data_IF_106132641213
#
_entry.id   IF_106132641213
#
_cell.length_a   1.000
_cell.length_b   1.000
_cell.length_c   1.000
_cell.angle_alpha   90.00
_cell.angle_beta   90.00
_cell.angle_gamma   90.00
#
_symmetry.space_group_name_H-M   'P 1'
#
loop_
_entity.id
_entity.type
_entity.pdbx_description
1 polymer ?
#
# COMPACT_ATOMS: atom_id res chain seq x y z
N UNK A 1 23.25 11.48 -8.15
CA UNK A 1 23.15 10.01 -8.33
C UNK A 1 21.79 10.17 -8.33
N UNK A 2 21.16 9.16 -9.77
CA UNK A 2 20.11 8.95 -10.24
C UNK A 2 19.24 8.37 -8.99
N UNK A 3 18.75 8.56 -7.76
CA UNK A 3 17.91 7.31 -7.07
C UNK A 3 16.79 6.95 -8.04
N UNK A 4 16.92 5.86 -9.19
CA UNK A 4 15.64 5.46 -9.45
C UNK A 4 14.42 4.82 -8.30
N UNK A 5 13.29 4.91 -7.96
CA UNK A 5 12.92 4.34 -7.55
C UNK A 5 12.85 2.52 -7.81
N UNK A 6 13.23 1.89 -7.41
CA UNK A 6 13.70 0.52 -7.57
C UNK A 6 12.13 -0.29 -7.51
N UNK A 7 11.31 -0.61 -8.47
CA UNK A 7 10.12 -1.06 -8.43
C UNK A 7 10.70 -2.84 -8.43
N UNK A 8 10.08 -3.36 -7.10
CA UNK A 8 10.00 -4.70 -6.87
C UNK A 8 8.81 -5.30 -7.72
N UNK A 9 8.95 -6.55 -8.21
CA UNK A 9 7.86 -7.49 -8.69
C UNK A 9 7.35 -8.74 -7.96
N UNK A 10 8.11 -8.58 -6.28
CA UNK A 10 7.91 -9.52 -5.20
C UNK A 10 6.92 -9.18 -4.20
N UNK A 11 5.91 -10.25 -3.62
CA UNK A 11 4.80 -9.39 -2.47
C UNK A 11 5.81 -9.02 -1.42
N UNK A 12 5.34 -7.98 -0.44
CA UNK A 12 5.44 -7.29 0.46
C UNK A 12 5.98 -8.25 1.14
N UNK A 13 5.49 -9.54 2.02
CA UNK A 13 5.70 -10.58 2.46
C UNK A 13 6.94 -11.13 2.06
N UNK A 14 7.73 -10.84 0.79
CA UNK A 14 8.71 -11.66 0.81
C UNK A 14 10.04 -10.44 0.78
N UNK A 15 9.88 -9.82 1.56
CA UNK A 15 10.72 -8.57 1.44
C UNK A 15 11.42 -8.60 2.86
N UNK A 16 12.54 -8.87 2.61
CA UNK A 16 13.52 -8.88 3.99
C UNK A 16 13.46 -7.29 4.91
N UNK A 17 13.54 -7.43 6.01
CA UNK A 17 13.33 -6.46 7.03
C UNK A 17 14.48 -5.33 6.78
N UNK A 18 15.83 -5.62 5.75
CA UNK A 18 16.16 -4.14 5.79
C UNK A 18 15.90 -3.65 4.25
N UNK A 19 14.78 -4.32 3.77
CA UNK A 19 13.78 -3.55 2.49
C UNK A 19 12.77 -3.28 2.50
N UNK A 20 12.17 -3.34 4.00
CA UNK A 20 10.96 -2.72 4.74
C UNK A 20 11.45 -1.32 5.67
N UNK A 21 12.68 -1.53 5.74
CA UNK A 21 13.20 -0.07 6.24
C UNK A 21 13.21 1.24 5.52
N UNK A 22 12.86 1.18 3.78
CA UNK A 22 12.82 2.07 2.85
C UNK A 22 11.48 2.27 2.74
N UNK A 23 10.85 3.47 3.07
CA UNK A 23 9.32 3.80 3.17
C UNK A 23 9.32 3.97 1.60
N UNK A 24 8.72 2.62 0.72
CA UNK A 24 8.45 2.44 -0.42
C UNK A 24 7.44 3.95 -1.02
N UNK A 25 7.84 4.14 -2.61
CA UNK A 25 7.21 5.03 -3.43
C UNK A 25 6.04 4.88 -3.17
N UNK A 26 5.77 3.04 -4.18
CA UNK A 26 4.19 2.66 -3.76
C UNK A 26 4.82 1.53 -3.72
N UNK A 27 3.12 0.67 -3.40
CA UNK A 27 2.61 -0.51 -3.58
C UNK A 27 1.20 -0.58 -4.30
N UNK A 28 1.47 -1.63 -4.79
CA UNK A 28 0.27 -2.27 -5.12
C UNK A 28 -0.27 -3.89 -4.79
N UNK A 29 -1.05 -4.18 -4.51
CA UNK A 29 -1.81 -5.72 -4.40
C UNK A 29 -2.63 -5.95 -4.59
N UNK A 30 -3.08 -7.24 -5.23
CA UNK A 30 -4.36 -7.29 -5.90
C UNK A 30 -4.75 -8.76 -5.21
N UNK A 31 -4.28 -8.99 -4.23
CA UNK A 31 -4.55 -10.26 -2.97
C UNK A 31 -4.80 -9.68 -1.52
N UNK A 32 -6.33 -9.83 -1.29
CA UNK A 32 -6.71 -9.28 -0.26
C UNK A 32 -6.04 -9.75 1.25
N UNK A 33 -5.81 -10.93 1.69
CA UNK A 33 -4.53 -11.31 2.55
C UNK A 33 -3.33 -10.22 2.57
N UNK A 34 -2.69 -10.42 1.43
CA UNK A 34 -1.60 -9.36 1.07
C UNK A 34 -1.84 -7.75 1.76
N UNK A 35 -3.08 -7.41 0.77
CA UNK A 35 -3.42 -5.83 1.35
C UNK A 35 -3.87 -5.86 2.34
N UNK A 36 -4.73 -6.87 3.42
CA UNK A 36 -4.78 -7.16 4.69
C UNK A 36 -3.26 -6.61 5.44
N UNK A 37 -2.11 -7.18 5.24
CA UNK A 37 -0.66 -7.17 5.71
C UNK A 37 -0.38 -5.90 5.51
N UNK A 38 -0.29 -5.44 4.35
CA UNK A 38 -0.02 -3.26 4.00
C UNK A 38 -0.87 -2.94 5.28
N UNK A 39 -2.12 -2.77 5.15
CA UNK A 39 -2.64 -2.14 6.25
C UNK A 39 -2.32 -2.65 7.45
N UNK A 40 -1.89 -3.73 7.89
CA UNK A 40 -1.30 -3.64 9.12
C UNK A 40 0.19 -3.12 9.37
N UNK A 41 0.81 -3.36 8.59
CA UNK A 41 2.43 -2.59 8.26
C UNK A 41 2.42 -1.18 8.73
N UNK A 42 1.63 -1.05 7.76
CA UNK A 42 1.24 0.62 7.71
C UNK A 42 0.53 0.99 9.33
N UNK A 43 -0.20 1.01 9.48
CA UNK A 43 -0.97 0.44 11.37
C UNK A 43 -0.13 1.08 12.17
N UNK A 44 1.13 -0.02 12.13
CA UNK A 44 2.12 -0.71 12.59
C UNK A 44 3.59 0.41 12.79
N UNK A 45 2.84 1.68 11.74
CA UNK A 45 4.05 2.39 11.35
C UNK A 45 5.77 1.78 10.93
N UNK A 46 5.95 0.48 10.40
CA UNK A 46 6.65 -0.60 9.73
C UNK A 46 6.97 0.28 8.80
N UNK A 47 6.10 0.23 7.38
CA UNK A 47 6.26 1.13 6.44
C UNK A 47 5.25 1.97 6.60
N UNK A 48 5.78 3.61 5.07
CA UNK A 48 4.86 4.00 5.43
C UNK A 48 4.69 4.94 3.45
N UNK A 49 4.30 3.99 2.66
CA UNK A 49 4.51 4.37 1.15
C UNK A 49 3.24 5.50 0.63
N UNK A 50 3.92 6.48 0.11
CA UNK A 50 3.73 7.55 -0.72
C UNK A 50 2.33 7.00 -1.50
N UNK A 51 2.35 5.86 -2.19
CA UNK A 51 0.96 5.64 -2.31
C UNK A 51 0.68 3.98 -2.00
N UNK A 52 -1.11 3.69 -2.42
CA UNK A 52 -1.05 2.28 -2.11
C UNK A 52 -2.24 2.23 -3.25
N UNK A 53 -2.26 1.05 -4.19
CA UNK A 53 -2.79 0.70 -4.79
C UNK A 53 -3.58 -1.00 -4.11
N UNK A 54 -5.07 -0.69 -4.30
CA UNK A 54 -5.26 -2.63 -3.63
C UNK A 54 -6.77 -2.76 -4.34
N UNK A 55 -6.61 -3.90 -4.96
CA UNK A 55 -7.88 -4.11 -5.47
C UNK A 55 -9.06 -4.62 -4.77
N UNK A 56 -10.03 -3.98 -4.90
CA UNK A 56 -11.55 -4.51 -4.12
C UNK A 56 -12.23 -4.99 -5.07
N UNK A 57 -12.55 -6.48 -4.76
CA UNK A 57 -13.38 -7.17 -6.14
C UNK A 57 -14.93 -6.69 -5.51
N UNK A 58 -15.16 -6.36 -4.33
CA UNK A 58 -16.46 -6.08 -3.38
C UNK A 58 -17.12 -5.20 -3.52
N UNK A 59 -15.83 -4.11 -3.55
CA UNK A 59 -16.69 -2.48 -3.69
C UNK A 59 -16.79 -1.98 -2.41
N UNK A 60 -17.07 -2.95 -1.58
CA UNK A 60 -16.88 -2.79 -0.30
C UNK A 60 -15.95 -1.44 0.32
N UNK A 61 -16.22 -0.49 1.17
CA UNK A 61 -15.68 0.24 1.83
C UNK A 61 -14.35 -0.07 2.93
N UNK A 62 -14.25 -1.15 2.95
CA UNK A 62 -13.33 -1.81 3.83
C UNK A 62 -11.70 -1.52 3.96
N UNK A 63 -11.17 -1.37 2.61
CA UNK A 63 -10.21 -0.52 2.56
C UNK A 63 -9.36 0.68 2.84
N UNK A 64 -10.90 1.85 2.12
CA UNK A 64 -11.18 2.85 2.19
C UNK A 64 -11.07 2.93 3.96
N UNK A 65 -11.70 2.80 4.64
CA UNK A 65 -11.39 2.89 6.25
C UNK A 65 -10.46 2.27 6.96
N UNK A 66 -9.29 1.60 6.71
CA UNK A 66 -8.32 1.16 7.62
C UNK A 66 -7.26 1.76 7.38
N UNK A 67 -7.17 2.44 5.42
CA UNK A 67 -6.29 3.14 5.90
C UNK A 67 -7.03 4.42 5.72
N UNK A 68 -7.58 5.32 5.52
CA UNK A 68 -8.58 6.47 6.14
C UNK A 68 -8.07 6.67 7.71
N UNK A 69 -7.95 5.52 8.43
CA UNK A 69 -7.47 5.81 9.87
C UNK A 69 -5.88 5.22 9.72
N UNK A 70 -5.30 5.58 8.71
CA UNK A 70 -3.62 5.51 8.97
C UNK A 70 -2.82 6.82 8.26
N UNK A 71 -4.19 7.51 7.84
CA UNK A 71 -3.70 9.02 7.22
C UNK A 71 -3.70 8.68 5.81
N UNK A 72 -4.28 8.10 5.00
CA UNK A 72 -4.56 7.99 3.42
C UNK A 72 -5.17 8.60 2.88
N UNK A 73 -5.39 9.08 1.86
CA UNK A 73 -6.45 9.30 1.40
C UNK A 73 -6.76 8.86 -0.25
N UNK A 74 -8.26 8.28 -0.40
CA UNK A 74 -8.19 7.75 -1.68
C UNK A 74 -8.40 8.82 -3.01
N UNK A 75 -7.30 8.73 -3.77
CA UNK A 75 -7.81 9.63 -4.87
C UNK A 75 -8.00 9.22 -5.65
N UNK A 76 -8.04 7.74 -6.45
CA UNK A 76 -8.99 7.55 -7.88
C UNK A 76 -9.33 5.89 -7.56
N UNK A 77 -10.40 5.57 -8.38
CA UNK A 77 -10.64 3.93 -8.40
C UNK A 77 -10.86 3.16 -9.63
N UNK A 78 -9.61 2.66 -10.51
CA UNK A 78 -9.60 2.14 -11.97
C UNK A 78 -9.85 0.52 -11.87
N UNK A 79 -10.62 0.06 -12.82
CA UNK A 79 -10.71 -1.49 -13.01
C UNK A 79 -10.64 -2.24 -11.45
N UNK A 80 -11.80 -1.33 -10.23
CA UNK A 80 -11.81 -1.91 -8.84
C UNK A 80 -10.36 -2.00 -8.17
N UNK A 81 -9.75 -1.48 -8.59
CA UNK A 81 -8.52 -0.42 -8.21
C UNK A 81 -8.34 0.26 -7.53
N UNK A 82 -8.18 0.35 -6.06
CA UNK A 82 -8.61 1.59 -5.26
C UNK A 82 -7.11 2.16 -5.17
N UNK A 83 -6.94 3.65 -5.41
CA UNK A 83 -5.35 3.94 -5.04
C UNK A 83 -5.48 5.25 -4.12
N UNK A 84 -4.42 4.80 -3.33
CA UNK A 84 -4.62 6.31 -1.63
C UNK A 84 -3.13 6.36 -1.90
N UNK A 85 -3.23 7.74 -1.52
CA UNK A 85 -2.22 8.65 -1.60
C UNK A 85 -1.90 9.07 0.09
N UNK A 86 -0.74 8.95 0.58
CA UNK A 86 -0.30 9.69 1.88
C UNK A 86 -1.05 10.93 2.28
N UNK A 87 -1.62 11.28 3.22
CA UNK A 87 -1.54 13.00 3.50
C UNK A 87 -0.57 13.47 3.92
N UNK A 88 0.46 13.00 4.61
CA UNK A 88 1.89 13.99 5.16
C UNK A 88 3.18 14.13 3.71
#
# INVERSE_FOLDING_TARGET
MEGGSQIHGERLTAWEDKERKVNPTGITSRGARESAVICREIRNGRIRPGFVGIWNPTRRPIWMRRLGRAGYRLQVIYDRMEFYRDRR
#
